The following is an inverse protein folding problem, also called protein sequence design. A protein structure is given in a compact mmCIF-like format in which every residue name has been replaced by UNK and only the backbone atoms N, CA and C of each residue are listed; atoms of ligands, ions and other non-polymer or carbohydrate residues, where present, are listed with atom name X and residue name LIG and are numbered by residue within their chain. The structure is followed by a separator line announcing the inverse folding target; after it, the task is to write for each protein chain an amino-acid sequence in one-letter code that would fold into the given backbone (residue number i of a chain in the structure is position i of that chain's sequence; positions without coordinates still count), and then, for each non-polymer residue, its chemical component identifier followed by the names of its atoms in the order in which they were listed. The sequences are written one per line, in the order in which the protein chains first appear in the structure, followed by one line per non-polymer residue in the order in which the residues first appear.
data_IF_567879800897
#
_entry.id   IF_567879800897
#
_cell.length_a   1.000
_cell.length_b   1.000
_cell.length_c   1.000
_cell.angle_alpha   90.00
_cell.angle_beta   90.00
_cell.angle_gamma   90.00
#
_symmetry.space_group_name_H-M   'P 1'
#
loop_
_entity.id
_entity.type
_entity.pdbx_description
1 polymer ?
#
# COMPACT_ATOMS: atom_id res chain seq x y z
N UNK A 1 3.84 10.81 25.97
CA UNK A 1 4.97 9.79 25.57
C UNK A 1 6.29 10.85 26.05
N UNK A 2 7.04 9.54 26.45
CA UNK A 2 8.35 9.83 26.38
C UNK A 2 9.09 9.89 25.29
N UNK A 3 10.11 10.71 24.47
CA UNK A 3 10.81 10.36 23.23
C UNK A 3 11.66 9.43 23.37
N UNK A 4 11.50 8.57 22.18
CA UNK A 4 12.24 6.86 22.47
C UNK A 4 13.32 7.31 21.46
N UNK A 5 14.09 8.64 21.24
CA UNK A 5 15.06 8.45 20.78
C UNK A 5 15.28 8.08 18.83
N UNK A 6 14.12 7.51 18.63
CA UNK A 6 13.96 7.66 17.84
C UNK A 6 13.53 9.09 16.14
N UNK A 7 14.27 8.33 15.02
CA UNK A 7 14.40 9.45 14.22
C UNK A 7 13.84 8.44 12.88
N UNK A 8 12.79 9.77 12.06
CA UNK A 8 12.07 9.39 11.10
C UNK A 8 12.85 10.21 9.80
N UNK A 9 13.37 9.78 8.63
CA UNK A 9 13.80 10.03 7.62
C UNK A 9 12.41 10.01 6.45
N UNK A 10 12.59 11.21 5.64
CA UNK A 10 11.62 11.17 4.97
C UNK A 10 12.57 11.61 3.05
N UNK A 11 12.22 11.24 2.44
CA UNK A 11 12.59 11.04 0.91
C UNK A 11 11.46 11.12 0.05
N UNK A 12 12.08 12.46 -0.88
CA UNK A 12 10.95 12.94 -2.32
C UNK A 12 11.43 12.94 -3.12
N UNK A 13 10.97 13.18 -4.32
CA UNK A 13 11.43 13.12 -5.40
C UNK A 13 10.69 14.37 -6.23
N UNK A 14 11.23 15.25 -7.09
CA UNK A 14 10.90 16.72 -7.36
C UNK A 14 9.58 16.71 -7.88
N UNK A 15 8.71 16.06 -7.53
CA UNK A 15 7.37 16.55 -7.67
C UNK A 15 6.32 16.07 -6.69
N UNK A 16 7.45 16.49 -5.52
CA UNK A 16 6.93 15.99 -4.04
C UNK A 16 6.26 14.76 -3.94
N UNK A 17 6.68 13.69 -4.40
CA UNK A 17 6.18 12.56 -4.04
C UNK A 17 6.59 11.43 -2.62
N UNK A 18 6.45 10.86 -1.82
CA UNK A 18 7.08 10.41 -0.64
C UNK A 18 7.92 8.98 -1.30
N UNK A 19 8.75 8.85 -1.44
CA UNK A 19 9.40 7.34 -2.55
C UNK A 19 10.49 6.74 -1.34
N UNK A 20 10.38 7.15 -0.08
CA UNK A 20 11.15 6.29 0.99
C UNK A 20 11.08 7.17 2.44
N UNK A 21 10.54 6.08 3.34
CA UNK A 21 10.70 6.51 4.94
C UNK A 21 11.28 5.58 5.18
N UNK A 22 12.36 5.83 6.52
CA UNK A 22 13.03 5.18 7.34
C UNK A 22 12.87 5.35 8.87
N UNK A 23 12.67 4.55 9.54
CA UNK A 23 12.83 4.72 11.36
C UNK A 23 13.81 4.09 11.78
N UNK A 24 14.66 4.68 12.76
CA UNK A 24 15.56 4.52 12.93
C UNK A 24 15.45 4.97 14.58
N UNK A 25 16.22 3.13 15.29
CA UNK A 25 16.42 3.87 16.76
C UNK A 25 17.53 4.96 16.92
N UNK A 26 17.68 5.44 18.40
CA UNK A 26 18.53 6.40 18.43
C UNK A 26 19.97 6.02 18.39
N UNK A 27 20.56 4.73 18.14
CA UNK A 27 21.75 4.30 17.64
C UNK A 27 21.81 4.18 16.05
N UNK A 28 20.76 4.27 15.38
CA UNK A 28 20.38 4.78 13.94
C UNK A 28 20.28 3.18 13.50
N UNK A 29 20.17 1.99 14.41
CA UNK A 29 19.78 0.82 13.57
C UNK A 29 18.18 0.48 13.14
N UNK A 30 18.28 0.53 11.77
CA UNK A 30 16.91 0.45 10.73
C UNK A 30 16.10 -0.39 11.70
N UNK A 31 14.50 0.19 12.07
CA UNK A 31 13.54 -0.21 12.29
C UNK A 31 12.29 -0.66 11.66
N UNK A 32 12.55 0.32 10.63
CA UNK A 32 11.36 -0.06 9.39
C UNK A 32 11.57 0.83 8.26
N UNK A 33 11.45 0.35 6.76
CA UNK A 33 11.62 1.10 6.19
C UNK A 33 10.32 0.92 4.94
N UNK A 34 9.94 1.86 4.51
CA UNK A 34 8.97 2.18 3.46
C UNK A 34 9.55 2.75 2.18
N UNK A 35 9.68 1.97 0.74
CA UNK A 35 9.47 2.64 -0.36
C UNK A 35 8.28 2.76 -1.24
N UNK A 36 8.03 3.61 -2.07
CA UNK A 36 6.80 3.83 -2.76
C UNK A 36 7.34 4.10 -4.37
N UNK A 37 6.84 3.72 -4.98
CA UNK A 37 6.79 3.77 -6.79
C UNK A 37 5.62 4.31 -7.21
N UNK A 38 5.52 5.30 -7.77
CA UNK A 38 4.31 5.90 -8.81
C UNK A 38 4.78 6.16 -10.26
N UNK A 39 3.55 6.05 -10.68
CA UNK A 39 3.40 5.88 -12.50
C UNK A 39 3.78 6.95 -12.93
N UNK A 40 3.71 8.14 -13.93
CA UNK A 40 3.43 8.87 -14.69
C UNK A 40 2.53 10.21 -14.28
N UNK A 41 0.99 9.53 -13.79
CA UNK A 41 0.61 10.42 -13.35
C UNK A 41 0.72 11.00 -12.04
N UNK A 42 1.67 10.21 -11.41
CA UNK A 42 1.83 10.42 -9.89
C UNK A 42 1.04 9.73 -8.84
N UNK A 43 0.05 8.21 -9.51
CA UNK A 43 -0.53 7.78 -8.43
C UNK A 43 0.57 6.64 -8.09
N UNK A 44 0.35 6.35 -6.41
CA UNK A 44 1.70 5.10 -6.12
C UNK A 44 0.73 3.72 -6.62
N UNK A 45 1.84 3.10 -7.75
CA UNK A 45 1.67 1.87 -8.26
C UNK A 45 2.18 0.88 -7.41
N UNK A 46 3.23 1.11 -6.68
CA UNK A 46 4.15 -0.02 -5.39
C UNK A 46 4.15 0.52 -4.17
N UNK A 47 3.93 -0.23 -3.53
CA UNK A 47 4.86 -0.27 -1.84
C UNK A 47 5.61 -1.44 -1.62
N UNK A 48 6.17 -1.20 -0.86
CA UNK A 48 7.48 -2.67 -0.58
C UNK A 48 7.42 -1.55 1.13
N UNK A 49 7.42 -2.32 2.04
CA UNK A 49 7.06 -1.91 3.67
C UNK A 49 8.43 -3.37 4.03
N UNK A 50 9.07 -2.99 4.63
CA UNK A 50 10.12 -3.91 5.62
C UNK A 50 9.62 -3.61 6.85
N UNK A 51 8.95 -4.07 7.97
CA UNK A 51 8.37 -3.95 9.14
C UNK A 51 9.24 -3.59 10.07
N UNK A 52 10.29 -4.43 10.00
CA UNK A 52 11.12 -4.92 11.55
C UNK A 52 12.91 -4.27 10.73
N UNK A 53 13.07 -4.01 9.54
CA UNK A 53 14.26 -2.79 9.34
C UNK A 53 15.27 -4.07 9.02
N UNK A 54 15.95 -4.15 10.17
CA UNK A 54 17.51 -4.93 10.13
C UNK A 54 16.86 -6.33 10.55
N UNK A 55 15.60 -6.76 10.92
CA UNK A 55 15.39 -7.69 11.49
C UNK A 55 14.94 -8.94 10.34
N UNK A 56 14.55 -10.20 10.60
CA UNK A 56 14.86 -11.44 9.66
C UNK A 56 13.29 -11.63 8.78
N UNK A 57 12.44 -10.81 9.31
CA UNK A 57 11.13 -10.85 8.21
C UNK A 57 10.78 -10.23 6.82
N UNK A 58 10.64 -10.62 6.18
CA UNK A 58 10.75 -10.75 4.51
C UNK A 58 9.94 -9.04 3.91
N UNK A 59 10.35 -8.19 3.33
CA UNK A 59 9.37 -6.86 3.48
C UNK A 59 8.02 -7.73 2.53
N UNK A 60 7.20 -6.94 2.96
CA UNK A 60 5.77 -7.68 2.30
C UNK A 60 5.67 -5.69 1.10
N UNK A 61 5.80 -6.62 0.00
CA UNK A 61 5.31 -5.67 -1.28
C UNK A 61 4.17 -6.07 -1.96
N UNK A 62 3.69 -4.87 -2.74
CA UNK A 62 2.18 -4.65 -3.37
C UNK A 62 2.34 -3.99 -4.22
N UNK A 63 1.64 -4.19 -5.21
CA UNK A 63 1.67 -3.47 -6.90
C UNK A 63 0.24 -2.91 -7.45
N UNK A 64 0.01 -2.33 -7.30
CA UNK A 64 -1.60 -1.93 -7.96
C UNK A 64 -1.51 -1.77 -9.49
N UNK A 65 -2.42 -2.53 -9.76
CA UNK A 65 -3.07 -2.21 -11.03
C UNK A 65 -4.29 -1.06 -11.52
N UNK A 66 -4.57 -0.05 -12.08
CA UNK A 66 -5.44 1.07 -12.65
C UNK A 66 -6.24 0.35 -13.60
N UNK A 67 -7.34 0.74 -13.34
CA UNK A 67 -8.40 1.14 -14.35
C UNK A 67 -9.02 2.39 -14.62
N UNK A 68 -8.61 3.31 -15.75
CA UNK A 68 -9.07 4.54 -15.39
C UNK A 68 -8.40 5.04 -14.00
N UNK A 69 -9.08 5.94 -13.31
CA UNK A 69 -8.85 6.24 -12.32
C UNK A 69 -8.97 5.35 -11.08
N UNK A 70 -9.34 4.23 -10.89
CA UNK A 70 -9.74 3.19 -10.05
C UNK A 70 -8.70 2.17 -9.78
N UNK A 71 -8.10 1.38 -8.39
CA UNK A 71 -7.49 0.34 -8.47
C UNK A 71 -8.41 -0.56 -8.86
N UNK A 72 -7.79 -0.97 -9.78
CA UNK A 72 -8.59 -2.76 -10.57
C UNK A 72 -7.76 -3.97 -9.68
N UNK A 73 -6.68 -4.34 -9.80
CA UNK A 73 -6.05 -5.57 -8.97
C UNK A 73 -4.54 -5.08 -8.30
N UNK A 74 -4.57 -5.77 -7.18
CA UNK A 74 -3.33 -5.65 -6.28
C UNK A 74 -2.07 -7.04 -6.72
N UNK A 75 -1.23 -7.11 -6.91
CA UNK A 75 -0.29 -7.89 -6.80
C UNK A 75 0.56 -8.01 -6.16
N UNK A 76 1.46 -9.30 -5.65
CA UNK A 76 2.63 -9.41 -4.51
C UNK A 76 4.26 -9.28 -5.23
N UNK A 77 5.39 -9.27 -4.74
CA UNK A 77 6.80 -8.65 -5.01
C UNK A 77 6.42 -10.01 -6.36
N UNK A 78 5.91 -11.38 -6.16
CA UNK A 78 6.41 -12.49 -7.57
C UNK A 78 5.55 -12.42 -8.66
N UNK A 79 4.72 -11.52 -8.24
CA UNK A 79 3.89 -10.66 -9.31
C UNK A 79 2.40 -11.89 -9.46
N UNK A 80 2.24 -12.47 -8.58
CA UNK A 80 0.86 -13.44 -8.24
C UNK A 80 0.13 -12.52 -7.41
N UNK A 81 -1.56 -12.61 -8.31
CA UNK A 81 -2.71 -11.88 -7.98
C UNK A 81 -2.78 -12.38 -6.15
N UNK A 82 -3.05 -10.70 -5.51
CA UNK A 82 -3.81 -10.87 -3.99
C UNK A 82 -5.22 -10.18 -4.08
N UNK A 83 -5.54 -9.23 -4.62
CA UNK A 83 -6.91 -8.47 -4.71
C UNK A 83 -7.42 -8.28 -6.13
N UNK A 84 -8.60 -8.85 -6.26
CA UNK A 84 -9.28 -7.85 -7.23
C UNK A 84 -10.19 -6.66 -6.81
N UNK A 85 -10.50 -5.74 -7.50
CA UNK A 85 -11.31 -4.84 -6.93
C UNK A 85 -12.20 -4.78 -8.10
N UNK A 86 -13.59 -4.33 -7.77
CA UNK A 86 -14.99 -3.84 -8.66
C UNK A 86 -15.31 -2.27 -8.35
N UNK A 87 -15.19 -1.78 -9.22
CA UNK A 87 -15.62 -0.19 -9.02
C UNK A 87 -16.86 -0.38 -10.00
N UNK A 88 -17.91 0.55 -9.56
CA UNK A 88 -19.07 1.04 -10.23
C UNK A 88 -18.77 2.62 -11.10
N UNK A 89 -19.13 2.86 -11.76
CA UNK A 89 -18.96 4.02 -12.58
C UNK A 89 -19.00 5.86 -11.70
N UNK A 90 -19.52 5.63 -10.92
CA UNK A 90 -19.54 6.76 -9.55
C UNK A 90 -18.51 7.25 -8.97
N UNK A 91 -18.02 8.15 -9.05
CA UNK A 91 -17.42 8.88 -7.44
C UNK A 91 -17.04 7.94 -6.62
N UNK A 92 -15.84 7.37 -6.31
CA UNK A 92 -15.74 6.33 -4.91
C UNK A 92 -16.56 5.36 -4.67
N UNK A 93 -16.59 4.25 -5.95
CA UNK A 93 -17.51 3.71 -5.93
C UNK A 93 -17.29 2.44 -6.13
N UNK A 94 -16.85 1.75 -4.93
CA UNK A 94 -16.34 0.39 -4.63
C UNK A 94 -17.27 -0.30 -4.11
N UNK A 95 -17.68 -1.31 -5.10
CA UNK A 95 -18.87 -2.32 -4.78
C UNK A 95 -18.00 -3.49 -3.96
N UNK A 96 -17.34 -4.14 -4.69
CA UNK A 96 -16.24 -5.23 -3.56
C UNK A 96 -14.85 -5.14 -3.77
N UNK A 97 -14.49 -6.44 -3.11
CA UNK A 97 -13.14 -6.72 -3.65
C UNK A 97 -13.13 -8.33 -3.48
N UNK A 98 -12.40 -9.13 -3.94
CA UNK A 98 -12.41 -10.97 -3.59
C UNK A 98 -10.82 -10.45 -3.33
N UNK A 99 -9.83 -11.18 -2.32
CA UNK A 99 -8.70 -11.76 -2.32
C UNK A 99 -8.67 -13.07 -2.85
N UNK A 100 -7.28 -13.65 -3.54
CA UNK A 100 -6.98 -14.55 -3.66
C UNK A 100 -7.00 -15.82 -3.18
N UNK A 101 -8.20 -17.36 -3.21
CA UNK A 101 -8.80 -17.91 -2.11
C UNK A 101 -9.80 -17.62 -1.13
N UNK A 102 -10.04 -16.38 -1.23
CA UNK A 102 -11.06 -15.51 -0.60
C UNK A 102 -12.83 -15.44 -1.09
N UNK A 103 -13.81 -15.54 -0.24
CA UNK A 103 -15.15 -15.32 -0.49
C UNK A 103 -15.16 -13.27 -1.08
N UNK A 104 -16.01 -13.18 -2.30
CA UNK A 104 -16.40 -12.17 -2.29
C UNK A 104 -16.53 -11.40 -1.08
N UNK A 105 -15.86 -9.68 -1.04
CA UNK A 105 -16.75 -8.84 0.12
C UNK A 105 -17.55 -7.70 -0.75
N UNK A 106 -18.49 -8.09 -0.35
CA UNK A 106 -19.61 -6.93 -0.92
C UNK A 106 -19.44 -5.36 0.19
N UNK A 107 -19.32 -4.35 -0.71
CA UNK A 107 -19.42 -2.84 0.02
C UNK A 107 -20.89 -2.55 0.45
N UNK A 108 -21.67 -2.66 -0.54
CA UNK A 108 -22.92 -2.49 -0.66
C UNK A 108 -23.66 -3.71 0.36
N UNK A 109 -24.56 -2.93 1.26
CA UNK A 109 -25.22 -3.25 1.96
C UNK A 109 -26.79 -3.26 0.77
N UNK A 110 -27.73 -4.13 0.80
CA UNK A 110 -28.75 -4.20 -0.56
C UNK A 110 -29.00 -2.78 -0.37
N UNK A 111 -30.26 -2.31 -0.75
CA UNK A 111 -31.07 -1.12 -1.10
C UNK A 111 -32.25 -1.75 0.55
N UNK A 112 -31.68 -2.44 1.17
CA UNK A 112 -32.59 -2.95 2.47
C UNK A 112 -31.83 -2.50 3.68
N UNK A 113 -30.70 -2.22 3.97
CA UNK A 113 -29.76 -2.14 4.90
C UNK A 113 -29.57 -2.74 6.15
N UNK A 114 -29.65 -3.95 6.72
CA UNK A 114 -29.69 -4.87 7.14
C UNK A 114 -27.65 -5.00 7.00
#
# INVERSE_FOLDING_TARGET
RISDGQVTEFFWDHRNQLTKAMVKDANGVLLKELRFTYDVEGRRVGSWVDADGAGPEEPDQVWTVFDGVNPYMDFDGDGLLKTRYLYGPGIDELFARIGTGEDPQWYLADRLGL
#
